data_IF_229612212307
#
_entry.id   IF_229612212307
#
_cell.length_a   1.000
_cell.length_b   1.000
_cell.length_c   1.000
_cell.angle_alpha   90.00
_cell.angle_beta   90.00
_cell.angle_gamma   90.00
#
_symmetry.space_group_name_H-M   'P 1'
#
loop_
_entity.id
_entity.type
_entity.pdbx_description
1 polymer ?
#
# COMPACT_ATOMS: atom_id res chain seq x y z
N UNK A 1 11.65 -7.28 16.09
CA UNK A 1 10.09 -6.42 15.17
C UNK A 1 9.78 -7.65 14.60
N UNK A 2 8.50 -8.21 14.46
CA UNK A 2 7.77 -9.55 13.92
C UNK A 2 7.11 -8.96 13.70
N UNK A 3 7.12 -9.00 12.03
CA UNK A 3 6.20 -9.06 10.79
C UNK A 3 5.03 -9.75 11.02
N UNK A 4 3.99 -9.51 11.62
CA UNK A 4 2.55 -10.26 11.72
C UNK A 4 1.66 -10.36 10.29
N UNK A 5 1.36 -11.27 9.30
CA UNK A 5 0.31 -10.78 8.14
C UNK A 5 -0.90 -10.93 8.62
N UNK A 6 -1.32 -11.13 9.89
CA UNK A 6 -2.51 -10.82 10.04
C UNK A 6 -3.13 -9.63 10.83
N UNK A 7 -2.13 -8.86 11.37
CA UNK A 7 -2.09 -7.34 12.15
C UNK A 7 -2.67 -6.60 10.93
N UNK A 8 -3.70 -5.31 11.23
CA UNK A 8 -3.91 -3.71 10.56
C UNK A 8 -3.11 -2.96 10.94
N UNK A 9 -2.28 -2.11 9.98
CA UNK A 9 -1.72 -1.03 10.20
C UNK A 9 -2.55 -0.09 9.78
N UNK A 10 -2.06 1.10 10.07
CA UNK A 10 -2.69 2.86 10.33
C UNK A 10 -1.52 3.63 9.89
N UNK A 11 -1.40 4.72 9.13
CA UNK A 11 -0.05 5.97 8.58
C UNK A 11 -1.29 6.70 8.44
N UNK A 12 -0.25 8.20 8.63
CA UNK A 12 -0.85 9.30 7.46
C UNK A 12 -0.19 9.00 6.75
N UNK A 13 -0.13 9.49 5.70
CA UNK A 13 0.27 9.08 4.24
C UNK A 13 0.55 10.30 3.62
N UNK A 14 0.08 11.69 4.05
CA UNK A 14 0.19 13.01 3.25
C UNK A 14 1.26 13.36 3.87
N UNK A 15 2.23 14.37 3.37
CA UNK A 15 3.41 15.66 4.20
C UNK A 15 2.57 15.99 5.57
N UNK A 16 3.50 16.10 6.52
CA UNK A 16 3.05 17.05 7.36
C UNK A 16 3.11 18.33 6.98
N UNK A 17 2.20 18.97 7.64
CA UNK A 17 2.16 20.56 7.36
C UNK A 17 0.52 20.53 7.18
N UNK A 18 -0.04 22.10 7.91
CA UNK A 18 -1.36 22.61 7.56
C UNK A 18 -1.34 22.36 6.12
N UNK A 19 -2.04 21.67 5.23
CA UNK A 19 -2.18 21.36 4.03
C UNK A 19 -3.93 21.66 3.96
N UNK A 20 -4.48 21.75 2.60
CA UNK A 20 -6.28 21.56 2.93
C UNK A 20 -6.88 20.17 2.98
N UNK A 21 -6.20 19.32 2.65
CA UNK A 21 -6.26 17.97 2.23
C UNK A 21 -5.13 17.13 3.27
N UNK A 22 -5.85 15.61 4.09
CA UNK A 22 -4.95 15.05 4.37
C UNK A 22 -5.29 13.66 4.11
N UNK A 23 -4.13 12.75 4.52
CA UNK A 23 -4.33 11.29 3.95
C UNK A 23 -3.80 10.06 5.12
N UNK A 24 -5.19 9.50 5.33
CA UNK A 24 -4.86 8.46 6.69
C UNK A 24 -5.22 6.95 5.71
N UNK A 25 -3.79 6.20 5.72
CA UNK A 25 -4.00 4.79 4.93
C UNK A 25 -4.41 4.06 6.09
N UNK A 26 -5.32 3.40 5.87
CA UNK A 26 -5.05 1.64 6.65
C UNK A 26 -4.59 0.21 5.39
N UNK A 27 -4.38 -0.78 6.12
CA UNK A 27 -3.64 -1.85 5.41
C UNK A 27 -3.91 -3.10 6.08
N UNK A 28 -4.63 -4.41 5.53
CA UNK A 28 -4.49 -5.29 6.74
C UNK A 28 -6.04 -6.38 6.67
N UNK A 29 -6.33 -7.30 6.90
CA UNK A 29 -7.35 -8.12 7.16
C UNK A 29 -8.13 -7.12 8.02
N UNK A 30 -8.38 -6.10 8.85
CA UNK A 30 -9.72 -5.75 9.81
C UNK A 30 -9.96 -4.13 9.00
N UNK A 31 -9.59 -3.58 7.82
CA UNK A 31 -9.92 -2.33 7.73
C UNK A 31 -11.38 -2.03 7.62
N UNK A 32 -12.10 -3.39 6.81
CA UNK A 32 -13.46 -3.01 7.11
C UNK A 32 -14.11 -2.71 8.57
N UNK A 33 -13.33 -3.58 9.26
CA UNK A 33 -14.49 -3.63 10.51
C UNK A 33 -14.10 -2.25 11.12
N UNK A 34 -12.71 -1.43 10.81
CA UNK A 34 -12.10 0.14 11.10
C UNK A 34 -13.06 0.90 10.11
N UNK A 35 -13.60 0.63 8.84
CA UNK A 35 -14.57 1.60 8.18
C UNK A 35 -15.64 1.28 9.04
N UNK A 36 -16.57 -0.05 8.74
CA UNK A 36 -17.95 0.32 9.80
C UNK A 36 -17.62 1.07 11.40
N UNK A 37 -16.78 1.38 11.98
CA UNK A 37 -16.61 1.75 13.16
C UNK A 37 -16.49 3.83 12.99
N UNK A 38 -15.50 4.29 11.81
CA UNK A 38 -14.91 5.01 11.78
C UNK A 38 -16.00 5.89 11.03
N UNK A 39 -16.32 5.74 9.61
CA UNK A 39 -16.65 5.91 8.70
C UNK A 39 -18.26 5.64 8.63
N UNK A 40 -19.05 6.82 8.00
CA UNK A 40 -20.37 7.34 7.78
C UNK A 40 -20.93 7.76 5.98
N UNK A 41 -21.19 6.99 5.04
CA UNK A 41 -21.80 7.25 3.95
C UNK A 41 -22.53 8.41 3.47
N UNK A 42 -22.17 9.49 3.22
CA UNK A 42 -23.13 10.21 2.68
C UNK A 42 -24.50 9.99 2.57
N UNK A 43 -24.29 8.93 1.42
CA UNK A 43 -25.28 8.30 0.50
C UNK A 43 -25.53 6.77 1.01
N UNK A 44 -26.36 5.94 1.54
CA UNK A 44 -26.45 4.78 2.06
C UNK A 44 -26.17 3.90 0.22
N UNK A 45 -26.35 4.51 -0.63
CA UNK A 45 -26.49 4.19 -1.93
C UNK A 45 -25.48 4.39 -3.24
N UNK A 46 -24.34 5.31 -2.68
CA UNK A 46 -23.33 5.76 -3.69
C UNK A 46 -21.83 5.29 -2.98
N UNK A 47 -21.27 3.88 -3.19
CA UNK A 47 -20.33 3.52 -3.62
C UNK A 47 -20.09 3.62 -5.29
N UNK A 48 -19.02 4.85 -5.82
CA UNK A 48 -18.86 4.64 -7.06
C UNK A 48 -17.38 3.80 -7.37
N UNK A 49 -17.35 3.22 -8.46
CA UNK A 49 -16.40 2.79 -9.45
C UNK A 49 -15.33 3.83 -8.99
N UNK A 50 -14.00 3.43 -8.44
CA UNK A 50 -12.73 4.68 -8.49
C UNK A 50 -12.69 5.04 -10.30
N UNK A 51 -12.98 4.34 -11.38
CA UNK A 51 -12.75 4.74 -12.76
C UNK A 51 -14.09 6.55 -12.89
N UNK A 52 -14.65 6.41 -12.00
CA UNK A 52 -15.95 7.76 -12.02
C UNK A 52 -14.85 8.51 -11.82
N UNK A 53 -14.76 9.94 -12.55
CA UNK A 53 -14.31 11.90 -12.62
C UNK A 53 -15.39 11.56 -10.88
N UNK A 54 -14.74 11.79 -9.60
CA UNK A 54 -15.12 12.14 -8.53
C UNK A 54 -14.77 14.22 -8.89
N UNK A 55 -16.22 14.56 -8.64
CA UNK A 55 -16.10 16.46 -8.17
C UNK A 55 -15.42 16.58 -6.73
N UNK A 56 -15.22 17.36 -6.19
CA UNK A 56 -14.58 17.51 -4.90
C UNK A 56 -16.06 17.27 -3.93
N UNK A 57 -15.65 16.59 -3.20
CA UNK A 57 -16.96 16.96 -2.07
C UNK A 57 -17.04 18.06 -1.33
N UNK A 58 -18.34 18.74 -1.43
CA UNK A 58 -18.86 19.60 -0.97
C UNK A 58 -19.81 19.36 0.48
N UNK A 59 -19.58 19.47 1.57
CA UNK A 59 -20.65 18.97 2.63
C UNK A 59 -21.77 20.01 2.27
N UNK A 60 -23.15 18.70 2.19
CA UNK A 60 -24.36 19.83 1.95
C UNK A 60 -24.87 19.42 3.62
N UNK A 61 -25.05 20.08 4.31
CA UNK A 61 -26.11 20.35 5.74
C UNK A 61 -25.60 19.15 7.41
N UNK A 62 -25.87 20.11 7.86
CA UNK A 62 -25.49 19.20 9.23
C UNK A 62 -26.98 18.28 9.85
N UNK A 63 -26.97 16.78 9.03
CA UNK A 63 -27.21 15.98 9.11
C UNK A 63 -27.28 15.54 10.95
N UNK A 64 -28.43 15.21 11.88
CA UNK A 64 -28.29 14.95 13.05
C UNK A 64 -27.43 13.44 12.81
N UNK A 65 -26.77 13.26 13.74
CA UNK A 65 -26.31 12.05 13.51
C UNK A 65 -26.15 10.30 14.02
N UNK A 66 -27.45 10.45 14.91
CA UNK A 66 -27.72 9.60 16.06
C UNK A 66 -27.80 8.06 15.12
N UNK A 67 -28.65 8.38 13.87
CA UNK A 67 -29.33 6.35 13.37
C UNK A 67 -29.16 6.12 11.97
N UNK A 68 -27.88 6.37 11.68
CA UNK A 68 -27.31 5.74 10.15
C UNK A 68 -25.69 5.33 10.56
N UNK A 69 -26.03 4.16 10.98
CA UNK A 69 -25.18 2.78 10.82
C UNK A 69 -24.74 1.88 9.87
N UNK A 70 -24.68 2.64 8.74
CA UNK A 70 -24.74 2.25 7.01
C UNK A 70 -23.75 0.74 7.49
N UNK A 71 -23.71 -0.63 7.17
CA UNK A 71 -22.72 -1.42 6.77
C UNK A 71 -22.42 -1.24 5.96
N UNK A 72 -20.91 -0.67 5.43
CA UNK A 72 -20.11 -1.08 4.62
C UNK A 72 -19.79 -2.25 3.83
N UNK A 73 -20.52 -2.39 2.79
CA UNK A 73 -20.05 -3.88 1.57
C UNK A 73 -18.77 -3.42 1.11
N UNK A 74 -17.99 -4.32 1.26
CA UNK A 74 -17.01 -4.65 0.87
C UNK A 74 -16.85 -4.80 -0.80
N UNK A 75 -16.61 -4.07 -1.72
CA UNK A 75 -16.75 -4.25 -3.64
C UNK A 75 -16.06 -5.20 -3.93
N UNK A 76 -15.98 -6.19 -4.46
CA UNK A 76 -15.53 -6.40 -5.79
C UNK A 76 -13.74 -5.63 -6.47
N UNK A 77 -14.27 -4.48 -6.39
CA UNK A 77 -13.17 -3.82 -6.84
C UNK A 77 -13.20 -2.51 -6.10
N UNK A 78 -11.85 -1.89 -6.70
CA UNK A 78 -11.76 -0.54 -6.07
C UNK A 78 -12.97 0.39 -5.89
N UNK A 79 -13.08 0.85 -5.32
CA UNK A 79 -14.30 1.76 -4.91
C UNK A 79 -14.00 3.10 -3.66
N UNK A 80 -14.57 4.28 -4.31
CA UNK A 80 -14.96 5.71 -3.77
C UNK A 80 -16.29 5.79 -3.08
N UNK A 81 -16.29 6.35 -1.33
CA UNK A 81 -17.68 6.97 -1.11
C UNK A 81 -17.30 7.97 -0.21
N UNK A 82 -18.21 9.04 -0.33
CA UNK A 82 -18.40 10.60 0.29
C UNK A 82 -18.91 10.23 1.62
N UNK A 83 -18.58 10.83 2.78
CA UNK A 83 -18.93 10.59 4.01
C UNK A 83 -18.56 11.63 5.39
N UNK A 84 -18.76 10.99 6.33
CA UNK A 84 -17.73 11.74 7.41
C UNK A 84 -17.41 10.56 8.46
N UNK A 85 -16.39 10.92 8.72
CA UNK A 85 -16.05 10.16 10.06
C UNK A 85 -16.33 10.65 11.52
N UNK A 86 -16.69 9.58 12.11
CA UNK A 86 -17.21 9.75 13.92
C UNK A 86 -15.83 9.67 14.44
N UNK A 87 -15.57 10.46 15.14
CA UNK A 87 -13.96 10.26 16.10
C UNK A 87 -14.52 10.89 17.65
N UNK A 88 -13.85 10.04 18.37
CA UNK A 88 -14.12 9.99 19.51
C UNK A 88 -13.28 11.26 20.22
N UNK A 89 -13.99 12.31 20.96
CA UNK A 89 -13.59 13.33 21.26
C UNK A 89 -14.01 14.74 20.30
N UNK A 90 -14.41 14.46 19.19
CA UNK A 90 -14.53 15.31 17.87
C UNK A 90 -15.98 16.10 17.80
N UNK A 91 -16.94 16.61 18.31
CA UNK A 91 -18.12 16.92 18.70
C UNK A 91 -18.74 17.25 16.62
N UNK A 92 -18.01 17.23 16.01
CA UNK A 92 -18.54 17.72 14.59
C UNK A 92 -18.24 16.50 14.25
N UNK A 93 -19.10 15.84 13.14
CA UNK A 93 -18.64 15.03 12.23
C UNK A 93 -17.47 15.70 11.37
N UNK A 94 -16.27 14.66 10.88
CA UNK A 94 -15.73 15.62 9.84
C UNK A 94 -15.82 14.85 8.57
N UNK A 95 -16.09 15.94 7.40
CA UNK A 95 -16.47 15.41 6.06
C UNK A 95 -14.78 14.54 5.34
N UNK A 96 -15.15 13.58 4.77
CA UNK A 96 -14.28 12.90 4.45
C UNK A 96 -14.54 12.27 3.08
N UNK A 97 -13.53 11.63 2.30
CA UNK A 97 -13.91 11.03 1.11
C UNK A 97 -12.87 9.58 1.04
N UNK A 98 -14.14 8.07 1.12
CA UNK A 98 -13.18 7.39 1.35
C UNK A 98 -12.63 6.56 0.24
N UNK A 99 -11.63 5.80 0.47
CA UNK A 99 -11.11 4.92 -1.25
C UNK A 99 -10.94 3.71 -0.11
N UNK A 100 -11.39 2.69 -1.29
CA UNK A 100 -11.31 1.04 -0.67
C UNK A 100 -10.85 0.48 -1.73
N UNK A 101 -9.49 -0.75 -1.49
CA UNK A 101 -9.41 -1.42 -2.68
C UNK A 101 -9.57 -2.79 -1.63
N UNK A 102 -9.88 -4.02 -2.53
CA UNK A 102 -10.17 -4.99 -1.52
C UNK A 102 -8.63 -5.38 -2.17
N UNK A 103 -8.63 -6.83 -1.63
CA UNK A 103 -7.65 -7.88 -1.34
C UNK A 103 -7.08 -8.60 -2.66
N UNK A 104 -5.65 -8.64 -3.17
CA UNK A 104 -5.47 -8.66 -4.33
C UNK A 104 -5.37 -7.53 -5.65
N UNK A 105 -5.65 -6.11 -5.24
CA UNK A 105 -6.64 -4.73 -5.86
C UNK A 105 -5.59 -3.70 -5.45
N UNK A 106 -4.67 -4.29 -4.41
CA UNK A 106 -3.93 -3.06 -3.60
C UNK A 106 -2.66 -2.91 -3.98
N UNK A 107 -2.06 -1.71 -3.34
CA UNK A 107 -0.49 -1.48 -3.39
C UNK A 107 0.18 -2.69 -2.18
N UNK A 108 -0.51 -2.95 -1.54
CA UNK A 108 -0.32 -3.80 -0.22
C UNK A 108 -0.21 -5.28 -0.66
N UNK A 109 -1.25 -5.55 -1.55
CA UNK A 109 -1.45 -6.84 -2.03
C UNK A 109 -2.76 -7.10 -0.50
N UNK A 110 -2.51 -6.71 0.23
CA UNK A 110 -3.67 -6.69 1.37
C UNK A 110 -5.50 -5.65 1.11
N UNK A 111 -6.30 -6.01 1.70
CA UNK A 111 -7.77 -4.65 1.60
C UNK A 111 -6.46 -3.25 1.84
N UNK A 112 -6.80 -2.51 1.51
CA UNK A 112 -6.97 -1.11 1.86
C UNK A 112 -7.48 0.29 2.37
N UNK A 113 -7.78 0.87 2.80
CA UNK A 113 -8.80 2.40 2.37
C UNK A 113 -7.56 2.98 3.47
N UNK A 114 -7.73 4.39 2.60
CA UNK A 114 -7.63 5.79 2.72
C UNK A 114 -8.93 6.75 3.07
N UNK A 115 -8.56 7.20 4.45
CA UNK A 115 -9.43 8.43 4.57
C UNK A 115 -9.29 9.76 3.86
N UNK A 116 -9.22 10.40 3.00
CA UNK A 116 -8.83 11.96 2.95
C UNK A 116 -10.02 12.89 3.57
N UNK A 117 -9.16 13.79 4.08
CA UNK A 117 -10.26 14.63 4.65
C UNK A 117 -9.10 16.43 5.72
N UNK A 118 -9.56 16.77 6.25
CA UNK A 118 -8.93 17.91 6.33
C UNK A 118 -7.29 17.56 7.24
N UNK A 119 -6.61 18.88 6.65
CA UNK A 119 -5.04 18.28 6.53
C UNK A 119 -4.89 18.98 7.88
N UNK A 120 -5.44 18.91 8.84
CA UNK A 120 -5.21 19.27 10.32
C UNK A 120 -4.30 18.65 11.18
N UNK A 121 -3.30 18.28 11.57
CA UNK A 121 -2.46 17.67 11.95
C UNK A 121 -3.14 16.85 13.62
N UNK A 122 -3.77 17.75 14.48
CA UNK A 122 -4.71 17.18 15.32
C UNK A 122 -5.55 16.29 14.90
N UNK A 123 -6.54 16.48 13.54
CA UNK A 123 -7.43 16.08 13.54
C UNK A 123 -6.98 14.43 12.83
N UNK A 124 -5.97 14.78 11.98
CA UNK A 124 -5.25 13.59 11.31
C UNK A 124 -4.77 12.49 12.45
N UNK A 125 -4.17 13.01 13.80
CA UNK A 125 -4.60 12.05 15.37
C UNK A 125 -5.17 11.41 15.68
N UNK A 126 -6.39 12.18 15.61
CA UNK A 126 -7.04 12.06 16.30
C UNK A 126 -7.85 10.38 15.21
N UNK A 127 -7.97 10.92 13.93
CA UNK A 127 -8.33 9.67 12.98
C UNK A 127 -7.54 8.52 13.41
N UNK A 128 -6.36 8.32 13.34
CA UNK A 128 -5.04 7.53 13.52
C UNK A 128 -5.56 7.01 15.44
N UNK A 129 -5.78 7.73 16.21
CA UNK A 129 -5.87 7.43 17.27
C UNK A 129 -7.29 6.55 17.24
N UNK A 130 -8.40 6.83 16.60
CA UNK A 130 -9.42 6.16 16.55
C UNK A 130 -9.52 5.19 15.80
N UNK A 131 -8.80 5.07 14.75
CA UNK A 131 -8.56 3.41 14.19
C UNK A 131 -7.39 2.57 14.85
N UNK A 132 -6.40 3.35 16.17
CA UNK A 132 -6.12 2.29 16.77
C UNK A 132 -7.10 1.74 17.47
N UNK A 133 -7.74 2.65 18.30
CA UNK A 133 -8.94 1.84 19.54
C UNK A 133 -10.02 1.26 18.26
N UNK A 134 -9.87 1.24 17.37
CA UNK A 134 -10.85 0.23 16.61
C UNK A 134 -9.84 -1.34 15.97
N UNK A 135 -8.40 -1.38 16.87
CA UNK A 135 -8.11 -2.61 16.86
C UNK A 135 -6.88 -2.56 15.38
N UNK A 136 -6.41 -1.62 15.24
CA UNK A 136 -5.26 -1.31 14.21
C UNK A 136 -4.14 -1.34 14.92
N UNK A 137 -2.78 -1.24 14.73
CA UNK A 137 -1.71 -0.54 15.14
C UNK A 137 -1.18 0.62 14.09
N UNK A 138 -0.01 1.39 14.97
CA UNK A 138 0.80 1.94 13.92
C UNK A 138 1.62 0.98 12.65
N UNK A 139 1.72 1.77 11.43
CA UNK A 139 2.94 1.41 10.91
C UNK A 139 4.26 1.22 11.17
N UNK A 140 5.07 0.43 10.98
CA UNK A 140 6.64 1.07 10.99
C UNK A 140 6.56 2.00 10.02
N UNK A 141 8.08 2.23 9.93
CA UNK A 141 8.66 2.75 8.62
C UNK A 141 8.79 2.33 7.85
N UNK A 142 8.39 2.22 6.21
CA UNK A 142 8.39 1.73 5.20
C UNK A 142 7.44 0.28 4.89
N UNK A 143 6.55 0.30 5.91
CA UNK A 143 5.76 -1.41 6.37
C UNK A 143 5.09 -1.32 5.51
N UNK A 144 4.14 -0.40 4.38
CA UNK A 144 3.41 -0.11 3.59
C UNK A 144 3.97 -1.22 2.37
N UNK A 145 5.23 -0.63 2.41
CA UNK A 145 6.29 -1.01 0.88
C UNK A 145 6.63 -2.34 1.16
N UNK A 146 6.86 -2.67 2.49
CA UNK A 146 7.67 -3.63 2.73
C UNK A 146 6.13 -4.61 2.35
N UNK A 147 4.79 -4.81 2.62
CA UNK A 147 3.84 -5.70 2.58
C UNK A 147 4.13 -5.80 0.90
N UNK A 148 4.10 -4.64 0.35
CA UNK A 148 4.21 -4.51 -1.38
C UNK A 148 5.02 -5.46 -1.16
N UNK A 149 6.11 -5.63 -1.23
CA UNK A 149 7.46 -6.28 -1.56
C UNK A 149 6.85 -7.89 -0.84
N UNK A 150 6.61 -7.86 0.02
CA UNK A 150 6.43 -9.26 0.87
C UNK A 150 5.04 -10.18 0.18
N UNK A 151 3.95 -9.30 -0.37
CA UNK A 151 3.00 -9.94 -1.15
C UNK A 151 3.29 -10.11 -2.99
N UNK A 152 4.80 -9.42 -3.43
CA UNK A 152 5.05 -10.00 -4.81
C UNK A 152 4.41 -8.95 -5.42
N UNK A 153 4.40 -7.81 -5.22
CA UNK A 153 3.61 -6.81 -5.50
C UNK A 153 4.53 -6.09 -6.34
N UNK A 154 5.59 -5.89 -5.51
CA UNK A 154 6.67 -5.23 -6.47
C UNK A 154 8.52 -6.35 -5.61
N UNK A 155 9.47 -6.09 -6.60
CA UNK A 155 10.55 -6.39 -5.97
C UNK A 155 11.37 -5.84 -4.96
N UNK A 156 12.77 -6.38 -4.44
CA UNK A 156 13.02 -5.28 -3.56
C UNK A 156 13.73 -3.98 -4.15
N UNK A 157 13.91 -4.28 -5.68
CA UNK A 157 14.57 -2.81 -6.50
C UNK A 157 13.41 -1.75 -6.48
N UNK A 158 12.41 -2.42 -6.90
CA UNK A 158 11.07 -1.14 -7.35
C UNK A 158 10.99 -0.47 -5.93
N UNK A 159 10.99 -1.72 -4.56
CA UNK A 159 10.84 -1.83 -3.32
C UNK A 159 11.63 0.28 -2.74
N UNK A 160 12.89 -0.52 -3.36
CA UNK A 160 13.94 0.78 -3.34
C UNK A 160 13.97 2.48 -3.60
N UNK A 161 13.06 2.10 -5.15
CA UNK A 161 12.82 3.05 -6.23
C UNK A 161 11.93 3.77 -5.51
N UNK A 162 10.65 3.56 -4.89
CA UNK A 162 9.59 4.45 -4.46
C UNK A 162 10.49 5.14 -3.53
N UNK A 163 11.41 4.87 -2.34
CA UNK A 163 12.35 5.73 -1.77
C UNK A 163 12.97 6.88 -2.10
N UNK A 164 13.45 6.33 -3.75
CA UNK A 164 14.15 7.14 -4.62
C UNK A 164 13.58 8.39 -4.80
N UNK A 165 11.87 7.53 -5.43
CA UNK A 165 11.31 8.79 -5.90
C UNK A 165 10.72 9.97 -4.59
N UNK A 166 10.52 9.53 -3.62
CA UNK A 166 10.04 10.50 -2.73
C UNK A 166 11.37 11.59 -1.86
N UNK A 167 12.68 11.01 -2.35
CA UNK A 167 13.61 11.84 -2.12
C UNK A 167 14.56 12.71 -3.01
N UNK A 168 13.92 12.15 -4.19
CA UNK A 168 14.48 13.27 -5.33
C UNK A 168 14.65 14.75 -5.46
N UNK A 169 15.59 15.55 -5.61
CA UNK A 169 15.98 16.72 -5.22
C UNK A 169 16.26 17.31 -6.96
N UNK A 170 16.12 16.77 -7.90
CA UNK A 170 16.52 16.94 -9.09
C UNK A 170 15.85 15.21 -10.38
N UNK A 171 15.88 16.43 -11.67
CA UNK A 171 15.09 15.47 -12.43
C UNK A 171 15.98 14.41 -12.84
N UNK A 172 17.09 14.29 -12.70
CA UNK A 172 18.16 13.37 -12.86
C UNK A 172 18.22 12.40 -11.95
N UNK A 173 17.92 12.49 -10.64
CA UNK A 173 17.28 11.72 -9.50
C UNK A 173 16.36 11.04 -9.69
N UNK A 174 15.14 11.44 -9.45
CA UNK A 174 13.93 11.33 -10.30
C UNK A 174 13.55 10.38 -11.67
N UNK A 175 14.31 10.72 -12.59
CA UNK A 175 14.32 9.65 -13.74
C UNK A 175 15.42 8.57 -13.74
N UNK A 176 16.25 8.43 -13.05
CA UNK A 176 16.80 6.90 -12.59
C UNK A 176 16.07 6.21 -11.42
N UNK A 177 14.96 6.93 -10.34
CA UNK A 177 14.52 6.16 -9.34
C UNK A 177 12.71 5.84 -10.22
N UNK A 178 12.66 6.39 -11.20
CA UNK A 178 11.29 6.12 -12.32
C UNK A 178 11.96 4.98 -13.34
N UNK A 179 12.84 4.90 -13.68
CA UNK A 179 13.46 3.96 -14.51
C UNK A 179 13.47 2.56 -13.86
N UNK A 180 14.32 2.35 -12.47
CA UNK A 180 14.06 1.31 -11.63
C UNK A 180 12.61 1.32 -11.25
N UNK A 181 11.95 1.72 -10.79
CA UNK A 181 10.25 1.50 -10.62
C UNK A 181 9.77 0.49 -11.61
N UNK A 182 10.02 0.74 -12.47
CA UNK A 182 9.49 0.76 -14.45
C UNK A 182 9.99 -1.49 -14.26
N UNK A 183 10.92 -1.60 -13.35
CA UNK A 183 11.82 -3.09 -13.34
C UNK A 183 13.00 -3.17 -14.40
N UNK A 184 13.14 -1.59 -14.89
CA UNK A 184 14.84 -1.75 -15.10
C UNK A 184 15.73 -2.36 -14.98
N UNK A 185 16.29 -2.64 -13.35
CA UNK A 185 17.59 -3.63 -12.60
C UNK A 185 16.66 -5.02 -12.54
N UNK A 186 15.35 -5.03 -12.29
CA UNK A 186 15.20 -6.55 -11.94
C UNK A 186 15.65 -7.83 -13.06
N UNK A 187 15.44 -7.28 -14.58
CA UNK A 187 15.26 -8.01 -15.77
C UNK A 187 16.74 -8.58 -15.57
N UNK A 188 17.87 -7.58 -15.80
CA UNK A 188 19.29 -7.83 -16.25
C UNK A 188 19.90 -8.79 -14.80
N UNK A 189 19.18 -8.30 -13.39
CA UNK A 189 20.07 -9.25 -12.49
C UNK A 189 19.08 -10.70 -12.44
N UNK A 190 17.62 -10.74 -12.98
CA UNK A 190 17.28 -12.31 -13.26
C UNK A 190 18.38 -13.05 -14.24
N UNK A 191 18.41 -12.27 -15.08
CA UNK A 191 19.07 -13.22 -16.36
C UNK A 191 20.35 -13.25 -15.84
N UNK A 192 21.13 -12.64 -15.14
CA UNK A 192 22.43 -12.98 -14.65
C UNK A 192 22.36 -13.79 -13.37
N UNK A 193 21.32 -13.98 -12.42
CA UNK A 193 20.98 -15.25 -11.52
C UNK A 193 20.55 -16.47 -11.85
N UNK A 194 20.03 -16.39 -13.30
CA UNK A 194 19.83 -17.94 -14.26
C UNK A 194 20.97 -18.13 -14.81
N UNK A 195 21.89 -17.16 -15.26
CA UNK A 195 23.36 -17.87 -15.97
C UNK A 195 24.41 -18.40 -14.72
N UNK A 196 24.10 -17.88 -13.29
CA UNK A 196 25.07 -18.09 -12.35
C UNK A 196 24.04 -18.96 -11.90
N UNK A 197 23.13 -19.45 -11.68
CA UNK A 197 22.70 -21.30 -11.30
C UNK A 197 22.53 -22.06 -12.35
N UNK A 198 22.89 -21.85 -13.78
CA UNK A 198 23.62 -22.52 -14.46
C UNK A 198 24.49 -23.37 -14.85
N UNK A 199 25.57 -21.85 -14.46
CA UNK A 199 26.83 -22.49 -14.03
C UNK A 199 27.15 -23.70 -12.73
N UNK A 200 26.67 -22.89 -11.46
CA UNK A 200 26.58 -24.12 -10.22
C UNK A 200 25.79 -25.02 -10.69
N UNK A 201 25.09 -25.37 -11.53
CA UNK A 201 24.56 -26.53 -11.66
C UNK A 201 25.95 -27.41 -12.27
N UNK A 202 26.60 -26.82 -13.26
CA UNK A 202 27.40 -27.89 -14.53
C UNK A 202 28.54 -28.16 -12.99
N UNK A 203 29.32 -27.33 -12.42
CA UNK A 203 29.85 -27.16 -11.27
C UNK A 203 29.85 -28.10 -10.08
N UNK A 204 28.39 -28.49 -9.63
CA UNK A 204 27.75 -29.62 -8.89
C UNK A 204 28.12 -31.27 -10.05
N UNK A 205 27.20 -31.17 -11.02
CA UNK A 205 27.35 -32.42 -11.52
C UNK A 205 28.59 -32.47 -11.87
N UNK A 206 29.67 -31.87 -12.32
CA UNK A 206 31.26 -32.08 -12.58
C UNK A 206 31.89 -32.56 -11.09
N UNK A 207 31.43 -32.28 -9.79
CA UNK A 207 31.76 -32.55 -8.58
C UNK A 207 31.11 -34.31 -8.06
N UNK A 208 30.19 -34.44 -8.48
CA UNK A 208 29.18 -35.38 -8.34
C UNK A 208 29.81 -36.17 -8.73
N UNK A 209 29.55 -36.64 -10.28
CA UNK A 209 30.54 -37.75 -11.51
C UNK A 209 32.78 -37.36 -11.43
N UNK A 210 32.88 -36.41 -10.81
CA UNK A 210 34.49 -36.68 -11.22
C UNK A 210 34.95 -38.10 -11.21
N UNK A 211 34.53 -38.95 -11.11
CA UNK A 211 35.22 -40.03 -11.38
C UNK A 211 34.86 -41.28 -12.44
N UNK A 212 33.60 -40.76 -13.08
CA UNK A 212 33.25 -40.68 -14.60
C UNK A 212 33.94 -39.94 -15.58
N UNK A 213 34.50 -40.34 -16.59
CA UNK A 213 34.96 -39.55 -17.75
C UNK A 213 34.30 -39.06 -18.61
N UNK A 214 33.71 -38.05 -17.90
CA UNK A 214 32.49 -37.12 -18.97
C UNK A 214 33.49 -35.83 -18.76
N UNK A 215 33.54 -35.55 -20.18
CA UNK A 215 34.40 -34.13 -20.16
C UNK A 215 33.46 -32.95 -19.42
N UNK A 216 34.00 -32.04 -18.93
CA UNK A 216 33.44 -31.85 -18.17
C UNK A 216 33.80 -29.87 -19.02
N UNK A 217 32.92 -29.12 -18.97
CA UNK A 217 32.74 -28.10 -19.88
C UNK A 217 34.03 -27.36 -20.42
N UNK A 218 33.48 -27.43 -21.89
CA UNK A 218 34.31 -27.53 -22.57
C UNK A 218 35.13 -25.70 -22.85
N UNK A 219 36.74 -25.44 -22.63
CA UNK A 219 36.85 -23.98 -22.60
C UNK A 219 36.74 -22.83 -23.74
N UNK A 220 35.64 -23.29 -24.93
CA UNK A 220 35.06 -22.40 -25.33
C UNK A 220 33.89 -21.56 -24.88
N UNK A 221 32.82 -22.53 -23.78
CA UNK A 221 31.64 -22.14 -23.35
C UNK A 221 31.96 -21.31 -22.00
N UNK A 222 33.27 -20.73 -21.96
CA UNK A 222 33.43 -20.08 -20.70
C UNK A 222 34.10 -18.54 -21.19
N UNK A 223 32.91 -17.97 -22.12
CA UNK A 223 33.04 -17.03 -22.69
C UNK A 223 31.61 -15.92 -22.75
#
# INVERSE_FOLDING_TARGET
MAYHPLDTIVAVASPSGGAARGVVRLSGPRVVECVERLFTPGNATQSRALDAVSTPFVPQEHATFAERKATFMPSRGPTAADGWLLLPGVHSPLPAEMYFWPDGRSYTGQPVVEFHTIGSPPLLDAVVRAACEAGTRLAEPGEFTLRAFLSGRVDLTQAEAVLGIIEANDDSQLDVALGQLAGGLSRPLHELRERLLDLLGHIEAGLDFADEDLPFIARDQLV
#
